data_IF_222022732907
#
_entry.id   IF_222022732907
#
_cell.length_a   1.000
_cell.length_b   1.000
_cell.length_c   1.000
_cell.angle_alpha   90.00
_cell.angle_beta   90.00
_cell.angle_gamma   90.00
#
_symmetry.space_group_name_H-M   'P 1'
#
loop_
_entity.id
_entity.type
_entity.pdbx_description
1 polymer ?
#
# COMPACT_ATOMS: atom_id res chain seq x y z
N UNK A 1 18.96 -4.56 -21.89
CA UNK A 1 18.22 -5.68 -21.24
C UNK A 1 18.72 -5.59 -19.64
N UNK A 2 18.51 -5.49 -18.78
CA UNK A 2 19.01 -6.45 -17.37
C UNK A 2 18.89 -7.63 -17.14
N UNK A 3 20.18 -8.13 -16.99
CA UNK A 3 20.56 -9.79 -17.37
C UNK A 3 20.45 -10.66 -15.92
N UNK A 4 19.36 -11.30 -15.79
CA UNK A 4 19.04 -11.82 -14.52
C UNK A 4 20.12 -12.66 -14.21
N UNK A 5 20.94 -12.47 -12.91
CA UNK A 5 21.75 -12.78 -12.20
C UNK A 5 21.29 -14.30 -11.29
N UNK A 6 22.09 -14.94 -12.72
CA UNK A 6 21.65 -16.41 -12.12
C UNK A 6 22.02 -16.77 -10.56
N UNK A 7 22.71 -16.41 -10.02
CA UNK A 7 22.95 -16.59 -8.54
C UNK A 7 21.71 -16.44 -7.74
N UNK A 8 21.00 -15.43 -8.05
CA UNK A 8 20.10 -14.81 -7.25
C UNK A 8 18.52 -15.84 -7.05
N UNK A 9 18.77 -16.85 -8.05
CA UNK A 9 18.08 -17.70 -7.65
C UNK A 9 18.35 -19.01 -7.66
N UNK A 10 17.43 -20.34 -7.52
CA UNK A 10 17.62 -21.56 -7.39
C UNK A 10 16.77 -22.45 -8.03
N UNK A 11 16.77 -23.88 -8.58
CA UNK A 11 15.99 -24.53 -8.81
C UNK A 11 15.98 -26.15 -7.99
N UNK A 12 14.93 -26.45 -6.90
CA UNK A 12 15.31 -27.80 -6.60
C UNK A 12 14.69 -28.84 -7.67
N UNK A 13 14.90 -30.26 -7.30
CA UNK A 13 14.80 -31.07 -8.38
C UNK A 13 13.24 -31.42 -7.92
N UNK A 14 12.57 -30.85 -7.26
CA UNK A 14 10.74 -30.89 -7.62
C UNK A 14 10.65 -29.58 -8.04
N UNK A 15 10.99 -29.05 -8.54
CA UNK A 15 10.72 -27.62 -9.72
C UNK A 15 10.62 -26.31 -8.91
N UNK A 16 10.82 -26.80 -7.33
CA UNK A 16 10.77 -25.46 -6.68
C UNK A 16 11.70 -24.08 -7.37
N UNK A 17 11.63 -23.10 -7.48
CA UNK A 17 12.19 -21.94 -7.91
C UNK A 17 12.37 -20.87 -6.79
N UNK A 18 13.38 -20.57 -5.94
CA UNK A 18 13.39 -19.85 -5.30
C UNK A 18 14.58 -18.88 -5.07
N UNK A 19 14.05 -17.63 -4.73
CA UNK A 19 14.95 -16.51 -4.74
C UNK A 19 16.38 -16.69 -3.46
N UNK A 20 17.31 -16.61 -3.45
CA UNK A 20 18.53 -16.87 -2.77
C UNK A 20 19.38 -15.40 -2.93
N UNK A 21 18.91 -14.51 -3.71
CA UNK A 21 19.44 -13.12 -4.03
C UNK A 21 19.69 -12.19 -3.22
N UNK A 22 20.20 -11.15 -2.85
CA UNK A 22 20.25 -9.64 -2.35
C UNK A 22 19.78 -8.31 -2.63
N UNK A 23 19.64 -8.21 -4.08
CA UNK A 23 19.59 -6.84 -4.49
C UNK A 23 19.10 -7.32 -5.99
N UNK A 24 18.62 -7.48 -6.53
CA UNK A 24 18.19 -7.61 -7.79
C UNK A 24 16.88 -8.34 -8.46
N UNK A 25 16.03 -7.37 -8.70
CA UNK A 25 14.45 -7.23 -9.41
C UNK A 25 14.70 -7.52 -10.85
N UNK A 26 13.75 -8.19 -11.59
CA UNK A 26 13.37 -8.86 -12.48
C UNK A 26 12.34 -8.65 -13.36
N UNK A 27 12.26 -7.99 -14.46
CA UNK A 27 10.82 -8.32 -15.20
C UNK A 27 10.54 -9.66 -15.63
N UNK A 28 8.99 -9.89 -15.36
CA UNK A 28 8.74 -11.09 -16.06
C UNK A 28 8.82 -11.79 -17.30
N UNK A 29 9.30 -11.05 -18.23
CA UNK A 29 10.13 -11.77 -19.09
C UNK A 29 11.65 -12.26 -19.20
N UNK A 30 12.22 -11.67 -18.48
CA UNK A 30 13.60 -11.65 -18.40
C UNK A 30 13.73 -13.14 -17.21
N UNK A 31 13.13 -13.08 -16.13
CA UNK A 31 12.46 -14.36 -15.82
C UNK A 31 12.17 -15.46 -16.87
N UNK A 32 11.31 -15.66 -17.60
CA UNK A 32 10.82 -16.61 -18.34
C UNK A 32 12.10 -16.83 -19.44
N UNK A 33 13.05 -15.52 -19.92
CA UNK A 33 13.91 -15.78 -20.90
C UNK A 33 15.15 -16.64 -20.15
N UNK A 34 15.15 -16.20 -18.77
CA UNK A 34 16.09 -16.95 -17.93
C UNK A 34 16.19 -18.79 -17.99
N UNK A 35 14.97 -18.97 -17.76
CA UNK A 35 14.52 -20.36 -17.65
C UNK A 35 14.75 -20.78 -19.23
N UNK A 36 14.66 -20.22 -19.91
CA UNK A 36 14.43 -20.77 -21.67
C UNK A 36 15.91 -21.09 -21.73
N UNK A 37 16.91 -20.31 -21.49
CA UNK A 37 18.43 -20.35 -21.54
C UNK A 37 18.79 -21.60 -20.66
N UNK A 38 18.28 -21.92 -19.45
CA UNK A 38 18.42 -23.37 -18.91
C UNK A 38 18.12 -24.63 -19.49
N UNK A 39 16.78 -24.19 -20.16
CA UNK A 39 16.02 -25.64 -20.58
C UNK A 39 17.26 -25.62 -21.94
N UNK A 40 17.59 -25.07 -22.69
CA UNK A 40 18.83 -24.97 -23.68
C UNK A 40 20.42 -25.45 -23.17
N UNK A 41 20.16 -25.77 -21.91
CA UNK A 41 21.28 -26.17 -21.26
C UNK A 41 21.40 -27.47 -22.01
N UNK A 42 23.04 -28.10 -21.70
CA UNK A 42 23.06 -29.84 -21.81
C UNK A 42 23.00 -30.63 -20.74
N UNK A 43 23.39 -29.72 -19.42
CA UNK A 43 23.27 -30.15 -18.30
C UNK A 43 22.97 -29.39 -16.84
N UNK A 44 22.00 -29.56 -15.82
CA UNK A 44 22.06 -29.16 -15.13
C UNK A 44 23.18 -28.66 -14.27
N UNK A 45 23.50 -27.94 -13.59
CA UNK A 45 24.47 -27.70 -12.42
C UNK A 45 24.07 -26.65 -11.80
N UNK A 46 25.29 -26.80 -10.61
CA UNK A 46 25.05 -25.92 -9.35
C UNK A 46 24.06 -26.35 -8.67
N UNK A 47 23.30 -24.99 -8.19
CA UNK A 47 21.91 -24.54 -7.75
C UNK A 47 20.79 -24.66 -8.57
N UNK A 48 21.10 -24.90 -9.91
CA UNK A 48 19.67 -24.91 -11.22
C UNK A 48 19.78 -25.96 -11.48
N UNK A 49 18.38 -27.05 -11.15
CA UNK A 49 18.29 -28.15 -11.38
C UNK A 49 17.62 -27.92 -12.85
N UNK A 50 17.54 -27.42 -13.90
CA UNK A 50 16.78 -27.99 -15.13
C UNK A 50 17.98 -27.95 -16.15
N UNK A 51 17.46 -28.56 -17.06
CA UNK A 51 18.18 -28.58 -18.35
C UNK A 51 17.18 -29.10 -19.62
N UNK A 52 17.93 -29.14 -20.52
CA UNK A 52 17.20 -29.86 -21.65
C UNK A 52 16.48 -31.60 -21.52
N UNK A 53 16.95 -31.66 -20.74
CA UNK A 53 15.69 -33.11 -20.67
C UNK A 53 14.35 -32.92 -19.91
N UNK A 54 14.53 -31.94 -18.83
CA UNK A 54 13.39 -31.52 -17.88
C UNK A 54 12.35 -31.12 -18.73
N UNK A 55 10.80 -31.29 -18.24
CA UNK A 55 9.67 -30.86 -18.42
C UNK A 55 10.14 -29.14 -19.14
N UNK A 56 9.27 -28.69 -19.80
CA UNK A 56 8.85 -27.19 -20.27
C UNK A 56 8.70 -26.15 -18.97
N UNK A 57 9.41 -25.78 -18.61
CA UNK A 57 9.34 -24.74 -17.05
C UNK A 57 8.54 -23.95 -16.83
N UNK A 58 8.34 -23.11 -18.44
CA UNK A 58 7.44 -21.64 -18.52
C UNK A 58 7.01 -22.06 -19.73
N UNK A 59 5.41 -21.31 -19.84
CA UNK A 59 4.96 -20.91 -21.24
C UNK A 59 4.89 -19.14 -21.11
N UNK A 60 5.03 -18.75 -22.11
CA UNK A 60 4.36 -16.96 -22.32
C UNK A 60 3.09 -17.48 -23.12
N UNK A 61 2.56 -16.36 -22.80
CA UNK A 61 1.04 -15.93 -23.82
C UNK A 61 1.75 -14.50 -24.49
N UNK A 62 1.82 -13.79 -23.55
CA UNK A 62 2.09 -12.31 -24.23
C UNK A 62 3.67 -12.26 -23.30
N UNK A 63 4.57 -10.85 -23.75
CA UNK A 63 5.80 -10.81 -23.01
C UNK A 63 5.62 -10.29 -21.47
N UNK A 64 4.14 -10.22 -20.66
CA UNK A 64 3.85 -9.45 -19.85
C UNK A 64 3.02 -10.96 -18.73
N UNK A 65 2.65 -11.96 -19.65
CA UNK A 65 2.26 -13.03 -19.02
C UNK A 65 2.36 -14.50 -19.25
N UNK A 66 3.41 -14.89 -17.76
CA UNK A 66 3.82 -16.18 -18.06
C UNK A 66 3.63 -17.12 -16.84
N UNK A 67 3.30 -18.69 -17.33
CA UNK A 67 2.68 -19.83 -16.78
C UNK A 67 3.80 -20.40 -16.48
N UNK A 68 3.89 -20.73 -15.50
CA UNK A 68 4.87 -21.73 -14.73
C UNK A 68 4.02 -23.32 -15.03
N UNK A 69 4.77 -24.26 -15.62
CA UNK A 69 4.09 -25.35 -15.83
C UNK A 69 4.29 -26.46 -14.50
N UNK A 70 3.73 -27.29 -13.93
CA UNK A 70 4.17 -28.54 -13.39
C UNK A 70 5.26 -28.93 -13.25
N UNK A 71 6.48 -29.40 -12.93
CA UNK A 71 5.95 -28.83 -11.25
C UNK A 71 6.83 -27.89 -10.91
N UNK A 72 6.71 -27.04 -12.08
CA UNK A 72 7.76 -25.79 -10.92
C UNK A 72 6.76 -24.45 -10.61
N UNK A 73 7.09 -24.01 -9.58
CA UNK A 73 6.37 -22.77 -8.35
C UNK A 73 7.30 -22.08 -8.06
N UNK A 74 7.40 -20.52 -8.06
CA UNK A 74 7.35 -19.64 -6.95
C UNK A 74 6.94 -19.18 -5.83
N UNK A 75 7.36 -18.79 -4.71
CA UNK A 75 6.70 -18.78 -3.83
C UNK A 75 6.33 -16.88 -3.35
N UNK A 76 5.52 -16.66 -2.55
CA UNK A 76 5.76 -14.97 -2.02
C UNK A 76 6.87 -14.39 -2.15
N UNK A 77 8.28 -14.91 -1.91
CA UNK A 77 9.39 -14.22 -1.41
C UNK A 77 10.05 -13.70 -2.89
N UNK A 78 10.16 -14.70 -3.80
CA UNK A 78 10.34 -14.96 -5.29
C UNK A 78 9.95 -13.61 -5.78
N UNK A 79 8.69 -13.89 -5.58
CA UNK A 79 7.50 -13.15 -6.37
C UNK A 79 7.44 -11.54 -6.21
N UNK A 80 8.51 -11.34 -4.98
CA UNK A 80 8.54 -9.82 -4.55
C UNK A 80 9.76 -9.36 -5.48
N UNK A 81 10.52 -9.93 -5.81
CA UNK A 81 11.67 -9.82 -7.09
C UNK A 81 11.44 -9.26 -8.43
N UNK A 82 10.33 -9.81 -8.72
CA UNK A 82 9.23 -9.91 -9.87
C UNK A 82 8.97 -8.63 -10.06
N UNK A 83 8.31 -8.36 -11.47
CA UNK A 83 7.79 -6.85 -11.85
C UNK A 83 7.13 -7.06 -13.50
N UNK A 84 6.29 -6.20 -13.82
CA UNK A 84 6.38 -5.70 -14.87
C UNK A 84 5.57 -7.61 -15.77
N UNK A 85 4.45 -7.75 -15.28
CA UNK A 85 4.00 -9.06 -15.73
C UNK A 85 3.85 -10.37 -14.49
N UNK A 86 2.49 -11.18 -14.67
CA UNK A 86 1.78 -11.78 -14.23
C UNK A 86 2.54 -13.45 -13.67
N UNK A 87 2.98 -13.98 -13.05
CA UNK A 87 2.95 -15.54 -12.72
C UNK A 87 1.72 -16.11 -12.73
N UNK A 88 1.05 -17.05 -13.29
CA UNK A 88 0.34 -17.79 -13.62
C UNK A 88 1.15 -19.29 -12.74
N UNK A 89 0.85 -19.94 -11.85
CA UNK A 89 1.02 -21.05 -11.36
C UNK A 89 0.01 -22.08 -10.91
N UNK A 90 0.61 -23.86 -10.31
CA UNK A 90 -0.49 -24.68 -10.17
C UNK A 90 -1.73 -25.27 -10.78
N UNK A 91 -1.44 -24.82 -11.95
CA UNK A 91 -2.70 -24.93 -13.15
C UNK A 91 -3.81 -23.96 -13.09
N UNK A 92 -3.62 -22.79 -12.68
CA UNK A 92 -4.32 -21.63 -12.07
C UNK A 92 -4.81 -21.12 -11.00
N UNK A 93 -4.15 -22.36 -9.84
CA UNK A 93 -4.56 -21.68 -8.33
C UNK A 93 -4.21 -21.41 -7.53
N UNK A 94 -3.00 -20.48 -8.35
CA UNK A 94 -1.65 -19.35 -7.80
C UNK A 94 -1.46 -18.64 -8.38
N UNK A 95 -1.88 -17.44 -8.38
CA UNK A 95 -1.59 -16.16 -9.14
C UNK A 95 -1.07 -14.89 -8.88
N UNK A 96 -0.20 -14.35 -9.51
CA UNK A 96 0.82 -13.37 -9.08
C UNK A 96 0.36 -11.97 -10.06
N UNK A 97 -0.08 -11.14 -9.90
CA UNK A 97 -0.30 -10.29 -10.65
C UNK A 97 0.34 -8.79 -10.88
N UNK A 98 0.66 -8.35 -11.99
CA UNK A 98 1.29 -6.96 -12.47
C UNK A 98 0.69 -5.74 -11.99
N UNK A 99 1.47 -4.81 -11.02
CA UNK A 99 0.75 -3.96 -10.13
C UNK A 99 2.09 -2.52 -11.10
N UNK A 100 1.14 -1.80 -11.78
CA UNK A 100 1.69 -0.48 -11.91
C UNK A 100 1.25 0.82 -11.72
N UNK A 101 1.81 1.44 -10.52
CA UNK A 101 1.38 2.86 -10.11
C UNK A 101 2.42 4.10 -11.01
N UNK A 102 0.98 4.54 -11.57
CA UNK A 102 1.22 6.16 -11.98
C UNK A 102 0.77 6.74 -10.72
N UNK A 103 2.33 7.70 -10.32
CA UNK A 103 2.60 8.86 -9.73
C UNK A 103 3.67 9.30 -9.62
N UNK A 104 3.76 10.61 -8.96
CA UNK A 104 5.20 11.14 -8.92
C UNK A 104 6.06 10.51 -7.70
N UNK A 105 7.39 10.43 -8.50
CA UNK A 105 7.99 9.42 -7.46
C UNK A 105 8.58 9.57 -6.14
N UNK A 106 8.73 8.94 -5.42
CA UNK A 106 9.14 9.37 -3.80
C UNK A 106 7.86 9.11 -3.18
N UNK A 107 6.48 8.39 -3.48
CA UNK A 107 5.56 8.52 -3.13
C UNK A 107 4.96 7.35 -2.54
N UNK A 108 4.76 6.87 -0.44
CA UNK A 108 4.18 6.12 0.29
C UNK A 108 3.07 5.37 -0.36
N UNK A 109 2.85 4.01 -0.80
CA UNK A 109 2.24 3.34 -1.16
C UNK A 109 1.76 2.66 -0.59
N UNK A 110 0.61 2.23 -0.01
CA UNK A 110 -0.22 0.97 0.92
C UNK A 110 -1.67 0.37 -0.29
N UNK A 111 -1.16 -0.82 -0.29
CA UNK A 111 -2.07 -1.83 -1.27
C UNK A 111 -2.81 -2.36 0.13
N UNK A 112 -4.67 -2.27 -0.04
CA UNK A 112 -5.41 -2.81 0.73
C UNK A 112 -6.15 -3.95 0.10
N UNK A 113 -6.30 -5.35 0.08
CA UNK A 113 -6.90 -6.23 -0.22
C UNK A 113 -7.70 -6.94 0.92
N UNK A 114 -8.58 -7.83 0.33
CA UNK A 114 -9.67 -8.56 1.94
C UNK A 114 -10.00 -7.66 2.91
N UNK A 115 -10.18 -6.68 2.65
CA UNK A 115 -10.59 -5.30 3.71
C UNK A 115 -9.23 -5.46 4.73
N UNK A 116 -8.25 -5.69 4.50
CA UNK A 116 -6.86 -5.54 5.00
C UNK A 116 -5.86 -5.03 4.69
N UNK A 117 -4.62 -4.31 5.40
CA UNK A 117 -3.53 -3.86 4.38
C UNK A 117 -2.50 -5.02 4.39
N UNK A 118 -2.58 -5.29 3.00
CA UNK A 118 -1.75 -6.41 2.10
C UNK A 118 -0.78 -6.21 1.86
N UNK A 119 -0.04 -4.79 1.39
CA UNK A 119 1.30 -4.68 1.36
C UNK A 119 1.57 -3.30 1.72
N UNK A 120 2.61 -2.61 1.90
CA UNK A 120 3.50 -1.27 2.56
C UNK A 120 4.65 -0.72 2.13
N UNK A 121 4.64 -0.35 0.95
CA UNK A 121 6.30 0.39 0.59
C UNK A 121 6.14 1.40 1.23
N UNK A 122 6.83 1.47 2.23
CA UNK A 122 7.38 2.46 3.53
C UNK A 122 8.29 3.29 2.27
N UNK A 123 8.86 2.99 1.48
CA UNK A 123 9.88 3.18 1.08
C UNK A 123 9.61 4.17 -0.04
N UNK A 124 10.55 4.62 -1.03
CA UNK A 124 10.16 6.37 -2.10
C UNK A 124 9.58 5.27 -3.63
N UNK A 125 10.35 3.98 -3.67
CA UNK A 125 9.62 3.65 -5.23
C UNK A 125 10.08 2.20 -5.32
N UNK A 126 9.27 1.18 -5.83
CA UNK A 126 9.94 0.03 -5.97
C UNK A 126 9.97 -0.25 -7.52
N UNK A 127 10.79 -0.62 -7.68
CA UNK A 127 11.30 -1.02 -9.60
C UNK A 127 10.66 0.56 -10.12
N UNK A 128 11.13 1.85 -9.42
CA UNK A 128 10.36 3.07 -9.69
C UNK A 128 11.21 3.76 -11.32
N UNK A 129 10.21 4.22 -12.44
CA UNK A 129 10.58 4.75 -13.39
C UNK A 129 10.52 6.32 -13.48
N UNK A 130 11.00 7.57 -12.99
CA UNK A 130 10.66 8.44 -12.70
C UNK A 130 10.20 9.27 -14.07
N UNK A 131 11.47 8.96 -15.42
CA UNK A 131 10.84 9.44 -16.60
C UNK A 131 9.72 9.24 -16.81
N UNK A 132 9.02 7.99 -17.18
CA UNK A 132 7.90 7.94 -17.28
C UNK A 132 6.52 8.05 -16.36
N UNK A 133 6.63 8.32 -15.38
CA UNK A 133 5.77 9.04 -14.21
C UNK A 133 5.07 7.99 -13.16
N UNK A 134 6.19 6.94 -13.07
CA UNK A 134 6.15 5.57 -12.29
C UNK A 134 6.76 5.37 -10.83
N UNK A 135 6.19 5.65 -10.38
CA UNK A 135 6.66 5.31 -8.77
C UNK A 135 7.08 3.56 -8.32
N UNK A 136 5.46 3.30 -8.46
CA UNK A 136 5.83 1.41 -8.41
C UNK A 136 5.70 0.60 -9.10
N UNK A 137 6.44 -0.55 -9.35
CA UNK A 137 6.00 -1.87 -10.48
C UNK A 137 6.29 -3.24 -9.33
N UNK A 138 5.58 -3.98 -8.99
CA UNK A 138 5.58 -5.21 -8.49
C UNK A 138 4.37 -6.22 -8.90
N UNK A 139 4.50 -8.09 -8.30
CA UNK A 139 3.96 -8.11 -8.15
C UNK A 139 2.82 -8.44 -6.90
N UNK A 140 1.45 -8.86 -6.73
CA UNK A 140 0.66 -8.92 -5.93
C UNK A 140 -0.01 -10.24 -6.42
N UNK A 141 -0.02 -11.30 -5.29
CA UNK A 141 -0.86 -12.89 -5.14
C UNK A 141 -2.23 -12.03 -5.36
N UNK A 142 -2.78 -12.73 -6.25
CA UNK A 142 -4.69 -11.99 -6.33
C UNK A 142 -5.32 -13.44 -5.97
N UNK A 143 -4.84 -14.45 -5.99
CA UNK A 143 -5.42 -15.64 -6.60
C UNK A 143 -4.47 -17.32 -5.32
N UNK A 144 -5.31 -17.86 -4.57
CA UNK A 144 -4.96 -18.89 -3.72
C UNK A 144 -5.05 -19.80 -3.57
N UNK A 145 -4.78 -21.40 -3.89
CA UNK A 145 -6.08 -22.63 -3.50
C UNK A 145 -7.35 -22.65 -4.19
N UNK A 146 -7.22 -22.11 -5.58
CA UNK A 146 -8.14 -21.94 -6.76
C UNK A 146 -9.33 -20.52 -6.16
N UNK A 147 -9.33 -19.78 -5.18
CA UNK A 147 -10.01 -18.92 -4.99
C UNK A 147 -9.22 -17.14 -5.18
N UNK A 148 -10.36 -16.85 -5.77
CA UNK A 148 -9.66 -15.61 -5.66
C UNK A 148 -9.44 -14.99 -4.27
N UNK A 149 -8.77 -13.84 -3.97
CA UNK A 149 -8.69 -13.24 -3.19
C UNK A 149 -9.53 -11.67 -3.45
N UNK A 150 -10.30 -11.63 -2.34
CA UNK A 150 -11.66 -10.71 -2.82
C UNK A 150 -12.13 -10.12 -4.03
N UNK A 151 -12.27 -11.64 -4.68
CA UNK A 151 -12.74 -11.69 -6.10
C UNK A 151 -11.50 -10.72 -7.17
N UNK A 152 -10.27 -10.24 -6.95
CA UNK A 152 -9.00 -9.75 -7.19
C UNK A 152 -9.35 -8.38 -7.10
N UNK A 153 -10.01 -7.65 -5.98
CA UNK A 153 -10.51 -6.03 -5.95
C UNK A 153 -9.15 -6.07 -5.20
N UNK A 154 -8.72 -4.65 -5.12
CA UNK A 154 -7.56 -4.01 -4.67
C UNK A 154 -7.72 -2.47 -4.47
N UNK A 155 -7.15 -1.88 -3.58
CA UNK A 155 -7.24 -0.30 -3.01
C UNK A 155 -5.70 -0.06 -2.99
N UNK A 156 -5.42 1.03 -3.85
CA UNK A 156 -4.01 1.62 -4.12
C UNK A 156 -4.57 2.94 -2.83
N UNK A 157 -3.70 3.19 -2.22
CA UNK A 157 -3.79 4.79 -1.47
C UNK A 157 -2.55 4.85 -1.26
N UNK A 158 -2.11 6.53 -0.70
CA UNK A 158 -1.36 6.99 -0.34
C UNK A 158 -1.70 8.10 0.85
N UNK A 159 -1.05 8.22 1.84
CA UNK A 159 -1.64 8.84 3.36
C UNK A 159 -0.27 9.42 4.12
N UNK A 160 0.53 10.04 3.39
CA UNK A 160 1.72 10.91 3.83
C UNK A 160 1.32 11.75 3.95
N UNK A 161 1.81 11.96 5.27
CA UNK A 161 1.50 13.72 5.85
C UNK A 161 2.50 15.07 5.35
N UNK A 162 1.50 16.01 4.73
CA UNK A 162 2.02 17.22 4.31
C UNK A 162 1.81 16.73 2.54
N UNK A 163 1.33 15.61 2.21
CA UNK A 163 1.16 15.52 0.93
C UNK A 163 -0.75 15.02 0.54
N UNK A 164 -0.97 15.02 -0.42
CA UNK A 164 -2.05 14.95 -1.19
C UNK A 164 -2.80 13.34 -0.38
N UNK A 165 -3.82 13.41 0.00
CA UNK A 165 -3.86 11.57 0.24
C UNK A 165 -5.15 11.21 -1.25
N UNK A 166 -5.11 10.26 -1.89
CA UNK A 166 -5.33 9.30 -2.77
C UNK A 166 -5.44 8.18 -2.60
N UNK A 167 -6.84 7.70 -3.39
CA UNK A 167 -6.75 6.23 -3.32
C UNK A 167 -7.51 6.02 -4.86
N UNK A 168 -7.10 4.75 -5.51
CA UNK A 168 -7.16 4.31 -6.38
C UNK A 168 -7.92 2.80 -6.54
N UNK A 169 -9.33 2.61 -6.84
CA UNK A 169 -9.49 1.05 -6.76
C UNK A 169 -9.51 -0.26 -8.60
N UNK A 170 -8.86 -1.08 -7.79
CA UNK A 170 -9.08 -1.81 -9.30
C UNK A 170 -10.33 -2.67 -8.51
N UNK A 171 -11.09 -3.43 -9.53
CA UNK A 171 -12.41 -3.72 -9.33
C UNK A 171 -12.73 -4.80 -9.80
N UNK A 172 -10.88 -6.04 -9.80
CA UNK A 172 -10.65 -7.35 -10.49
C UNK A 172 -9.59 -7.25 -11.39
N UNK A 173 -8.60 -7.52 -10.59
CA UNK A 173 -7.19 -7.52 -11.85
C UNK A 173 -7.31 -8.17 -12.71
N UNK A 174 -6.67 -8.17 -13.71
CA UNK A 174 -6.68 -8.60 -15.26
C UNK A 174 -5.23 -9.36 -15.28
N UNK A 175 -4.92 -10.05 -16.15
CA UNK A 175 -3.75 -10.85 -16.51
C UNK A 175 -2.40 -9.61 -16.72
N UNK A 176 -1.16 -9.64 -16.87
CA UNK A 176 -0.33 -8.55 -17.27
C UNK A 176 0.05 -7.30 -16.42
N UNK A 177 -0.18 -5.92 -16.53
CA UNK A 177 0.05 -5.07 -15.62
C UNK A 177 -1.25 -4.58 -15.04
N UNK A 178 -1.84 -4.41 -14.26
CA UNK A 178 -2.76 -3.72 -13.77
C UNK A 178 -2.42 -2.12 -12.99
N UNK A 179 -2.97 -1.06 -13.74
CA UNK A 179 -2.84 -0.18 -13.34
C UNK A 179 -3.58 1.07 -12.10
N UNK A 180 -2.54 1.69 -11.29
CA UNK A 180 -3.45 2.62 -10.29
C UNK A 180 -2.47 3.58 -10.64
N UNK A 181 -3.61 4.79 -10.40
CA UNK A 181 -3.19 6.16 -10.92
C UNK A 181 -3.58 7.08 -9.53
N UNK A 182 -2.56 6.81 -9.07
CA UNK A 182 -2.49 8.19 -7.78
C UNK A 182 -2.59 8.88 -7.60
N UNK A 183 -2.38 10.04 -7.39
CA UNK A 183 -2.33 11.59 -6.68
C UNK A 183 -1.58 11.80 -5.74
N UNK A 184 -0.13 12.60 -6.00
CA UNK A 184 0.78 12.21 -4.88
C UNK A 184 1.76 14.08 -5.09
N UNK A 185 1.22 15.01 -4.24
CA UNK A 185 2.02 16.36 -4.08
C UNK A 185 1.40 17.03 -3.22
N UNK A 186 2.13 17.67 -3.00
CA UNK A 186 2.65 18.63 -1.40
C UNK A 186 1.33 19.14 -1.57
N UNK A 187 0.53 19.00 -0.30
CA UNK A 187 -0.86 19.67 0.64
C UNK A 187 -0.42 21.16 0.44
N UNK A 188 -1.31 21.77 -0.26
CA UNK A 188 -0.95 23.14 0.07
C UNK A 188 -1.92 23.45 1.55
N UNK A 189 -3.02 22.79 1.72
CA UNK A 189 -3.46 23.06 3.18
C UNK A 189 -3.08 22.50 4.25
N UNK A 190 -1.92 22.02 3.98
CA UNK A 190 -1.02 21.14 5.37
C UNK A 190 0.46 21.25 5.22
N UNK A 191 0.45 22.60 5.48
CA UNK A 191 1.88 22.67 5.12
C UNK A 191 2.95 22.63 6.72
N UNK A 192 2.06 22.58 8.17
CA UNK A 192 2.77 22.71 9.34
C UNK A 192 3.64 21.14 9.33
N UNK A 193 4.48 21.54 9.57
CA UNK A 193 5.31 20.33 9.53
C UNK A 193 4.91 19.33 10.64
N UNK A 194 5.19 17.55 10.63
CA UNK A 194 5.10 16.59 10.96
C UNK A 194 5.48 16.31 12.41
N UNK A 195 6.45 17.21 12.75
CA UNK A 195 7.56 16.81 13.65
C UNK A 195 6.87 18.09 14.63
N UNK A 196 6.10 19.49 14.18
CA UNK A 196 5.44 20.40 14.94
C UNK A 196 4.34 19.72 15.42
N UNK A 197 3.32 19.56 14.84
CA UNK A 197 2.20 18.48 15.17
C UNK A 197 2.27 17.22 15.70
N UNK A 198 2.84 16.84 16.03
CA UNK A 198 4.07 15.66 16.91
C UNK A 198 4.18 16.02 18.32
N UNK A 199 4.35 17.55 18.14
CA UNK A 199 4.48 17.99 19.29
C UNK A 199 3.30 18.91 20.10
N UNK A 200 2.52 18.80 19.45
CA UNK A 200 1.19 19.52 20.46
C UNK A 200 0.55 18.33 21.20
N UNK A 201 1.10 18.75 22.86
CA UNK A 201 0.68 17.78 23.57
C UNK A 201 -0.81 18.79 24.38
N UNK A 202 -1.15 19.76 23.45
CA UNK A 202 -2.29 20.84 23.68
C UNK A 202 -3.65 20.16 23.41
N UNK A 203 -3.14 19.07 22.44
CA UNK A 203 -4.70 18.16 22.08
C UNK A 203 -5.01 17.22 22.23
N UNK A 204 -5.65 16.37 23.42
CA UNK A 204 -5.47 15.41 23.68
C UNK A 204 -6.87 14.92 23.52
N UNK A 205 -7.18 13.30 23.39
CA UNK A 205 -8.06 12.39 23.38
C UNK A 205 -8.33 11.34 24.27
N UNK A 206 -9.17 11.79 25.08
CA UNK A 206 -9.51 10.48 26.30
C UNK A 206 -10.30 9.22 25.73
N UNK A 207 -10.16 8.39 25.33
CA UNK A 207 -11.18 7.29 24.11
C UNK A 207 -11.95 6.92 25.49
N UNK A 208 -13.22 6.10 24.98
CA UNK A 208 -13.97 5.73 25.59
C UNK A 208 -15.13 6.20 26.06
N UNK A 209 -16.13 5.85 26.58
CA UNK A 209 -17.33 6.03 26.83
C UNK A 209 -16.95 7.22 28.74
N UNK A 210 -17.71 8.18 28.57
CA UNK A 210 -17.42 9.00 29.68
C UNK A 210 -18.58 9.60 29.89
N UNK A 211 -18.94 10.39 31.30
CA UNK A 211 -20.22 10.91 31.73
C UNK A 211 -18.80 12.70 32.41
N UNK A 212 -19.78 13.51 31.26
CA UNK A 212 -18.72 14.72 31.35
C UNK A 212 -19.64 15.88 31.69
N UNK A 213 -20.00 16.85 32.25
CA UNK A 213 -20.77 17.96 32.35
C UNK A 213 -19.83 18.85 31.87
N UNK A 214 -20.66 19.15 30.53
CA UNK A 214 -19.64 20.33 29.42
C UNK A 214 -20.60 21.66 29.76
N UNK A 215 -21.93 21.59 29.91
CA UNK A 215 -22.22 23.10 29.89
C UNK A 215 -22.70 23.29 31.02
N UNK A 216 -22.06 22.67 32.31
CA UNK A 216 -21.87 23.28 33.69
C UNK A 216 -23.26 23.38 34.17
N UNK A 217 -24.29 22.56 33.90
CA UNK A 217 -25.12 22.38 34.64
C UNK A 217 -25.31 21.50 35.61
N UNK A 218 -24.76 20.64 36.42
CA UNK A 218 -24.79 19.79 37.38
C UNK A 218 -25.15 18.48 37.06
N UNK A 219 -25.23 18.10 35.96
CA UNK A 219 -25.89 16.52 35.21
C UNK A 219 -24.80 16.10 33.95
N UNK A 220 -24.27 15.24 34.39
CA UNK A 220 -23.02 14.91 33.19
C UNK A 220 -23.60 14.30 31.74
N UNK A 221 -23.15 14.96 30.71
CA UNK A 221 -23.58 13.67 29.43
C UNK A 221 -22.75 13.26 29.16
N UNK A 222 -23.23 12.30 28.16
CA UNK A 222 -22.57 11.12 27.90
C UNK A 222 -22.11 10.88 26.38
N UNK A 223 -20.62 11.03 26.41
CA UNK A 223 -19.92 10.94 24.83
C UNK A 223 -19.00 9.58 25.21
N UNK A 224 -18.87 9.56 23.97
CA UNK A 224 -17.94 8.37 23.30
C UNK A 224 -16.09 8.46 23.58
N UNK A 225 -15.79 10.02 23.62
CA UNK A 225 -14.68 10.31 23.53
C UNK A 225 -14.43 11.74 24.19
N UNK A 226 -13.31 12.00 24.90
CA UNK A 226 -13.36 13.22 25.72
C UNK A 226 -12.06 14.28 24.90
N UNK A 227 -12.51 15.16 24.24
CA UNK A 227 -11.27 15.81 23.53
C UNK A 227 -11.12 17.31 24.10
N UNK A 228 -10.20 17.04 24.48
CA UNK A 228 -9.40 18.92 25.24
C UNK A 228 -8.33 19.09 23.98
N UNK A 229 -8.83 20.63 24.04
CA UNK A 229 -7.48 21.51 23.62
C UNK A 229 -7.15 22.32 24.68
N UNK A 230 -6.03 22.25 24.37
CA UNK A 230 -5.63 23.71 25.86
C UNK A 230 -5.74 24.80 25.68
N UNK A 231 -7.14 25.08 25.07
CA UNK A 231 -7.13 26.35 24.66
C UNK A 231 -7.52 26.57 26.58
N UNK A 232 -6.91 27.62 27.52
CA UNK A 232 -7.49 27.48 28.54
C UNK A 232 -9.34 28.54 27.87
N UNK A 233 -9.91 27.47 28.72
CA UNK A 233 -11.04 28.38 28.75
C UNK A 233 -10.52 29.39 30.28
N UNK A 234 -10.37 30.83 29.53
CA UNK A 234 -10.48 31.79 30.64
C UNK A 234 -11.47 31.28 31.53
N UNK A 235 -11.34 30.65 32.54
CA UNK A 235 -12.88 30.90 33.59
C UNK A 235 -12.35 32.14 33.76
N UNK A 236 -13.41 33.16 33.40
CA UNK A 236 -14.01 34.13 34.05
C UNK A 236 -15.74 33.97 33.11
N UNK A 237 -16.61 34.66 33.73
CA UNK A 237 -16.64 35.24 34.63
C UNK A 237 -16.62 36.96 33.80
N UNK A 238 -15.16 36.73 33.00
CA UNK A 238 -15.43 37.82 31.72
C UNK A 238 -16.38 38.06 30.57
N UNK A 239 -17.37 39.20 30.71
CA UNK A 239 -18.63 39.66 29.94
C UNK A 239 -17.46 39.87 28.27
N UNK A 240 -16.43 39.53 27.98
CA UNK A 240 -15.72 40.12 26.51
C UNK A 240 -14.79 37.96 26.41
N UNK A 241 -15.27 38.67 24.81
CA UNK A 241 -14.84 37.55 23.78
C UNK A 241 -14.53 38.54 22.99
N UNK A 242 -12.96 38.27 22.06
CA UNK A 242 -12.34 38.58 20.96
C UNK A 242 -12.33 37.73 19.71
N UNK A 243 -13.00 38.31 18.87
CA UNK A 243 -12.79 38.18 17.91
C UNK A 243 -12.06 38.90 16.98
N UNK A 244 -11.07 38.69 15.84
CA UNK A 244 -10.68 39.36 15.16
C UNK A 244 -10.14 41.22 15.58
N UNK A 245 -9.58 40.72 16.66
CA UNK A 245 -8.91 41.83 17.35
C UNK A 245 -9.97 42.86 17.74
N UNK A 246 -11.50 42.52 18.04
CA UNK A 246 -12.22 43.72 18.39
C UNK A 246 -12.86 43.42 19.76
N UNK A 247 -13.06 44.57 20.40
CA UNK A 247 -13.52 43.96 22.09
C UNK A 247 -14.88 44.18 22.39
N UNK A 248 -15.76 43.25 22.66
CA UNK A 248 -17.26 43.68 22.55
C UNK A 248 -17.86 43.08 24.03
N UNK A 249 -18.61 43.87 24.47
CA UNK A 249 -19.18 43.80 26.05
C UNK A 249 -20.06 42.42 25.70
N UNK A 250 -21.01 41.96 26.19
CA UNK A 250 -21.94 41.60 26.52
C UNK A 250 -23.37 42.01 27.27
N UNK A 251 -23.66 42.24 26.38
CA UNK A 251 -25.19 43.54 27.23
C UNK A 251 -26.12 42.29 27.77
N UNK A 252 -26.92 42.41 28.94
CA UNK A 252 -27.32 41.82 29.60
C UNK A 252 -28.79 41.67 28.75
N UNK A 253 -28.78 40.51 27.70
CA UNK A 253 -30.29 40.21 27.21
C UNK A 253 -31.23 39.36 28.52
N UNK A 254 -32.31 40.23 29.00
CA UNK A 254 -33.34 39.52 30.12
C UNK A 254 -33.67 38.08 29.27
N UNK A 255 -33.68 37.71 30.40
CA UNK A 255 -34.16 36.33 30.51
C UNK A 255 -35.76 36.24 30.19
N UNK A 256 -35.91 35.55 29.29
CA UNK A 256 -37.17 34.85 28.58
C UNK A 256 -37.68 33.32 28.69
N UNK A 257 -38.11 33.21 29.83
CA UNK A 257 -38.86 31.46 29.73
C UNK A 257 -39.31 31.46 28.62
N UNK A 258 -39.13 30.13 27.73
CA UNK A 258 -40.06 29.33 27.11
C UNK A 258 -40.27 28.21 27.43
N UNK A 259 -40.67 27.42 28.58
CA UNK A 259 -41.60 25.93 28.90
C UNK A 259 -41.94 25.94 27.18
N UNK A 260 -42.18 24.75 27.24
CA UNK A 260 -43.37 23.55 27.34
C UNK A 260 -42.07 22.77 28.03
#
# INVERSE_FOLDING_TARGET
>A
MATVVTTDYSIATNGDIRYTGTTTNNTVIEFHRWLGDLMDDALAAGNDLLDITDATASERSTDNIITLKAPFNIDDTLAQHLFDGSIIQNGGDEIYEGILVFAAAGMYLEIVQNGALATNFWTTGLNADAANGISHRFMLKVRTAGADIDGRRLIGQTREFGFTYSEFKINGTARGNNVLALTYATDLNNQTAAGTVAGWTTITNTEGYRSIDVDGNATPENYYSEWNVDRKYEVADSPWFCFNNLWLKRGTFPRHHARN
#
